data_IF_953168327022
#
_entry.id   IF_953168327022
#
_cell.length_a   1.000
_cell.length_b   1.000
_cell.length_c   1.000
_cell.angle_alpha   90.00
_cell.angle_beta   90.00
_cell.angle_gamma   90.00
#
_symmetry.space_group_name_H-M   'P 1'
#
loop_
_entity.id
_entity.type
_entity.pdbx_description
1 polymer ?
2 non-polymer ?
3 non-polymer ?
4 non-polymer ?
5 water ?
#
# COMPACT_ATOMS: atom_id res chain seq x y z
C UNK A 1 0.23 3.40 22.97
N UNK A 2 1.16 4.34 23.12
CA UNK A 2 1.32 5.47 22.17
C UNK A 2 1.80 4.99 20.82
N UNK A 3 2.75 4.04 20.81
CA UNK A 3 3.29 3.46 19.55
C UNK A 3 2.21 2.63 18.87
N UNK A 4 1.44 1.85 19.60
CA UNK A 4 0.35 1.02 19.03
C UNK A 4 -0.70 1.95 18.40
N UNK A 5 -1.08 3.02 19.10
CA UNK A 5 -2.08 3.98 18.59
C UNK A 5 -1.55 4.62 17.30
N UNK A 6 -0.28 5.00 17.28
CA UNK A 6 0.34 5.64 16.09
C UNK A 6 0.34 4.65 14.93
N UNK A 7 0.67 3.38 15.17
CA UNK A 7 0.69 2.36 14.09
C UNK A 7 -0.72 2.13 13.57
N UNK A 8 -1.72 2.10 14.45
CA UNK A 8 -3.13 1.89 14.04
C UNK A 8 -3.55 3.04 13.12
N UNK A 9 -3.18 4.27 13.48
CA UNK A 9 -3.54 5.48 12.69
C UNK A 9 -2.86 5.40 11.31
N UNK A 10 -1.59 4.99 11.27
CA UNK A 10 -0.85 4.90 9.98
C UNK A 10 -1.50 3.83 9.11
N UNK A 11 -1.88 2.69 9.68
CA UNK A 11 -2.50 1.62 8.87
C UNK A 11 -3.84 2.09 8.32
N UNK A 12 -4.61 2.83 9.09
CA UNK A 12 -5.92 3.33 8.62
C UNK A 12 -5.69 4.27 7.44
N UNK A 13 -4.68 5.13 7.52
CA UNK A 13 -4.37 6.11 6.45
C UNK A 13 -3.94 5.33 5.20
N UNK A 14 -3.10 4.32 5.36
CA UNK A 14 -2.59 3.52 4.22
C UNK A 14 -3.75 2.81 3.51
N UNK A 15 -4.82 2.42 4.18
CA UNK A 15 -6.01 1.83 3.51
C UNK A 15 -6.60 2.84 2.51
N UNK A 16 -6.73 4.09 2.92
CA UNK A 16 -7.27 5.16 2.04
C UNK A 16 -6.28 5.41 0.91
N UNK A 17 -4.98 5.46 1.19
CA UNK A 17 -3.95 5.69 0.14
C UNK A 17 -4.04 4.58 -0.93
N UNK A 18 -4.14 3.33 -0.51
CA UNK A 18 -4.22 2.22 -1.48
C UNK A 18 -5.52 2.31 -2.29
N UNK A 19 -6.64 2.67 -1.67
CA UNK A 19 -7.92 2.85 -2.39
C UNK A 19 -7.76 3.95 -3.44
N UNK A 20 -7.09 5.05 -3.11
CA UNK A 20 -6.89 6.17 -4.07
C UNK A 20 -6.02 5.68 -5.23
N UNK A 21 -5.01 4.86 -4.96
CA UNK A 21 -4.16 4.33 -6.05
C UNK A 21 -4.98 3.40 -6.94
N UNK A 22 -5.86 2.58 -6.37
CA UNK A 22 -6.76 1.73 -7.18
C UNK A 22 -7.59 2.60 -8.14
N UNK A 23 -8.11 3.72 -7.67
CA UNK A 23 -8.93 4.64 -8.50
C UNK A 23 -8.07 5.22 -9.63
N UNK A 24 -6.83 5.58 -9.34
CA UNK A 24 -5.90 6.14 -10.36
C UNK A 24 -5.60 5.05 -11.41
N UNK A 25 -5.37 3.82 -10.99
CA UNK A 25 -5.12 2.71 -11.95
C UNK A 25 -6.37 2.48 -12.81
N UNK A 26 -7.57 2.51 -12.24
CA UNK A 26 -8.81 2.33 -13.04
C UNK A 26 -8.89 3.46 -14.08
N UNK A 27 -8.55 4.69 -13.71
CA UNK A 27 -8.59 5.83 -14.64
C UNK A 27 -7.61 5.57 -15.79
N UNK A 28 -6.43 5.04 -15.50
CA UNK A 28 -5.43 4.72 -16.54
C UNK A 28 -5.97 3.62 -17.45
N UNK A 29 -6.67 2.63 -16.89
CA UNK A 29 -7.36 1.59 -17.68
C UNK A 29 -8.36 2.24 -18.65
N UNK A 30 -9.14 3.19 -18.14
CA UNK A 30 -10.18 3.81 -18.94
C UNK A 30 -9.60 4.80 -19.96
N UNK A 31 -8.44 5.39 -19.65
CA UNK A 31 -7.82 6.34 -20.53
C UNK A 31 -7.01 5.59 -21.56
N UNK A 32 -6.34 6.43 -22.33
C UNK B 1 -4.93 -9.45 22.43
N UNK B 2 -5.89 -9.04 21.62
CA UNK B 2 -5.68 -9.20 20.16
C UNK B 2 -5.37 -7.89 19.46
N UNK B 3 -4.92 -6.84 20.14
CA UNK B 3 -4.73 -5.50 19.51
C UNK B 3 -3.56 -5.58 18.52
N UNK B 4 -2.44 -6.18 18.91
CA UNK B 4 -1.26 -6.25 17.99
C UNK B 4 -1.56 -7.25 16.89
N UNK B 5 -2.23 -8.35 17.20
CA UNK B 5 -2.55 -9.40 16.21
C UNK B 5 -3.43 -8.79 15.12
N UNK B 6 -4.38 -7.94 15.49
CA UNK B 6 -5.29 -7.29 14.52
C UNK B 6 -4.48 -6.39 13.58
N UNK B 7 -3.53 -5.64 14.12
CA UNK B 7 -2.68 -4.74 13.31
C UNK B 7 -1.80 -5.58 12.38
N UNK B 8 -1.26 -6.69 12.84
CA UNK B 8 -0.42 -7.58 12.01
C UNK B 8 -1.25 -8.10 10.82
N UNK B 9 -2.50 -8.47 11.06
CA UNK B 9 -3.39 -9.01 10.00
C UNK B 9 -3.71 -7.89 9.00
N UNK B 10 -3.94 -6.67 9.48
CA UNK B 10 -4.24 -5.53 8.57
C UNK B 10 -2.99 -5.24 7.72
N UNK B 11 -1.81 -5.27 8.31
CA UNK B 11 -0.56 -4.99 7.57
C UNK B 11 -0.36 -6.07 6.50
N UNK B 12 -0.63 -7.33 6.81
CA UNK B 12 -0.48 -8.43 5.83
C UNK B 12 -1.45 -8.20 4.67
N UNK B 13 -2.68 -7.80 4.95
CA UNK B 13 -3.69 -7.54 3.90
C UNK B 13 -3.22 -6.36 3.04
N UNK B 14 -2.72 -5.29 3.65
CA UNK B 14 -2.24 -4.10 2.90
C UNK B 14 -1.05 -4.50 2.01
N UNK B 15 -0.17 -5.36 2.48
CA UNK B 15 1.00 -5.83 1.69
C UNK B 15 0.50 -6.59 0.47
N UNK B 16 -0.50 -7.43 0.63
CA UNK B 16 -1.12 -8.20 -0.48
C UNK B 16 -1.75 -7.22 -1.48
N UNK B 17 -2.48 -6.23 -0.99
CA UNK B 17 -3.15 -5.24 -1.87
C UNK B 17 -2.08 -4.42 -2.62
N UNK B 18 -0.98 -4.05 -1.98
CA UNK B 18 0.11 -3.31 -2.67
C UNK B 18 0.69 -4.19 -3.79
N UNK B 19 0.93 -5.47 -3.52
CA UNK B 19 1.46 -6.39 -4.55
C UNK B 19 0.47 -6.46 -5.72
N UNK B 20 -0.83 -6.55 -5.45
CA UNK B 20 -1.86 -6.65 -6.50
C UNK B 20 -1.88 -5.35 -7.31
N UNK B 21 -1.71 -4.19 -6.68
CA UNK B 21 -1.69 -2.90 -7.40
C UNK B 21 -0.45 -2.87 -8.31
N UNK B 22 0.69 -3.33 -7.83
CA UNK B 22 1.90 -3.39 -8.67
C UNK B 22 1.65 -4.26 -9.90
N UNK B 23 0.96 -5.39 -9.74
CA UNK B 23 0.66 -6.30 -10.88
C UNK B 23 -0.27 -5.61 -11.87
N UNK B 24 -1.25 -4.87 -11.38
CA UNK B 24 -2.20 -4.13 -12.24
C UNK B 24 -1.44 -3.04 -13.00
N UNK B 25 -0.52 -2.34 -12.35
CA UNK B 25 0.26 -1.29 -13.04
C UNK B 25 1.13 -1.94 -14.12
N UNK B 26 1.78 -3.07 -13.86
CA UNK B 26 2.61 -3.75 -14.87
C UNK B 26 1.73 -4.12 -16.07
N UNK B 27 0.52 -4.62 -15.83
CA UNK B 27 -0.41 -5.01 -16.90
C UNK B 27 -0.76 -3.78 -17.75
N UNK B 28 -0.97 -2.63 -17.12
CA UNK B 28 -1.29 -1.38 -17.86
C UNK B 28 -0.05 -0.97 -18.67
N UNK B 29 1.13 -1.07 -18.09
CA UNK B 29 2.37 -0.59 -18.73
C UNK B 29 2.66 -1.44 -19.96
N UNK B 30 2.50 -2.76 -19.85
CA UNK B 30 3.01 -3.68 -20.86
C UNK B 30 1.89 -4.27 -21.72
N UNK B 31 0.68 -4.30 -21.21
CA UNK B 31 -0.43 -4.95 -21.89
C UNK B 31 -1.07 -4.00 -22.88
N UNK B 32 -0.92 -2.73 -22.55
C UNK C 1 11.82 -7.71 19.22
N UNK C 2 10.66 -7.12 19.49
CA UNK C 2 9.42 -7.92 19.54
C UNK C 2 8.40 -7.49 18.49
N UNK C 3 7.13 -7.72 18.80
CA UNK C 3 6.00 -7.61 17.85
C UNK C 3 5.84 -6.16 17.39
N UNK C 4 5.88 -5.19 18.30
CA UNK C 4 5.67 -3.77 17.92
C UNK C 4 6.84 -3.31 17.04
N UNK C 5 8.07 -3.69 17.37
CA UNK C 5 9.25 -3.33 16.56
C UNK C 5 9.08 -3.92 15.16
N UNK C 6 8.65 -5.17 15.07
CA UNK C 6 8.47 -5.86 13.77
C UNK C 6 7.38 -5.14 12.96
N UNK C 7 6.27 -4.74 13.59
CA UNK C 7 5.18 -4.02 12.88
C UNK C 7 5.70 -2.67 12.38
N UNK C 8 6.48 -1.96 13.19
CA UNK C 8 7.01 -0.63 12.80
C UNK C 8 7.91 -0.79 11.57
N UNK C 9 8.75 -1.83 11.55
CA UNK C 9 9.68 -2.08 10.42
C UNK C 9 8.86 -2.40 9.16
N UNK C 10 7.81 -3.21 9.29
CA UNK C 10 6.97 -3.60 8.13
C UNK C 10 6.26 -2.37 7.60
N UNK C 11 5.75 -1.51 8.46
CA UNK C 11 5.03 -0.29 8.03
C UNK C 11 6.00 0.60 7.27
N UNK C 12 7.23 0.74 7.75
CA UNK C 12 8.22 1.61 7.07
C UNK C 12 8.47 1.07 5.66
N UNK C 13 8.62 -0.24 5.53
CA UNK C 13 8.91 -0.87 4.22
C UNK C 13 7.70 -0.68 3.29
N UNK C 14 6.49 -0.87 3.80
CA UNK C 14 5.25 -0.72 3.00
C UNK C 14 5.14 0.73 2.51
N UNK C 15 5.48 1.70 3.35
CA UNK C 15 5.38 3.13 2.96
C UNK C 15 6.39 3.41 1.84
N UNK C 16 7.59 2.85 1.93
CA UNK C 16 8.62 3.02 0.87
C UNK C 16 8.09 2.42 -0.44
N UNK C 17 7.53 1.22 -0.39
CA UNK C 17 7.07 0.55 -1.63
C UNK C 17 5.84 1.27 -2.18
N UNK C 18 4.98 1.84 -1.35
CA UNK C 18 3.84 2.65 -1.82
C UNK C 18 4.37 3.87 -2.58
N UNK C 19 5.39 4.54 -2.06
CA UNK C 19 5.97 5.72 -2.74
C UNK C 19 6.54 5.27 -4.08
N UNK C 20 7.20 4.12 -4.14
CA UNK C 20 7.79 3.62 -5.40
C UNK C 20 6.66 3.36 -6.42
N UNK C 21 5.54 2.77 -5.97
CA UNK C 21 4.39 2.50 -6.87
C UNK C 21 3.82 3.83 -7.36
N UNK C 22 3.65 4.81 -6.48
CA UNK C 22 3.11 6.13 -6.87
C UNK C 22 4.00 6.74 -7.95
N UNK C 23 5.32 6.65 -7.81
CA UNK C 23 6.26 7.28 -8.75
C UNK C 23 6.14 6.58 -10.09
N UNK C 24 6.02 5.26 -10.10
CA UNK C 24 5.89 4.50 -11.37
C UNK C 24 4.57 4.86 -12.03
N UNK C 25 3.49 4.91 -11.28
CA UNK C 25 2.15 5.23 -11.81
C UNK C 25 2.17 6.64 -12.41
N UNK C 26 2.73 7.60 -11.68
CA UNK C 26 2.79 9.00 -12.12
C UNK C 26 3.60 9.05 -13.42
N UNK C 27 4.72 8.35 -13.50
CA UNK C 27 5.59 8.37 -14.70
C UNK C 27 4.80 7.82 -15.88
N UNK C 28 4.01 6.76 -15.68
CA UNK C 28 3.19 6.20 -16.79
C UNK C 28 2.13 7.22 -17.20
N UNK C 29 1.49 7.85 -16.22
CA UNK C 29 0.39 8.81 -16.50
C UNK C 29 0.93 10.00 -17.29
N UNK C 30 2.08 10.53 -16.89
CA UNK C 30 2.62 11.71 -17.55
C UNK C 30 3.25 11.37 -18.90
N UNK C 31 3.75 10.14 -19.04
CA UNK C 31 4.37 9.72 -20.29
C UNK C 31 3.34 9.43 -21.37
N UNK C 32 3.73 9.61 -22.61
X LIG D 1 -12.42 7.60 -9.19
X LIG E 1 -13.87 -0.09 -9.27
X LIG E 1 -13.14 1.22 -9.06
X LIG E 1 -12.06 1.26 -10.01
X LIG E 1 -12.52 1.30 -7.67
X LIG E 1 -14.08 2.40 -9.33
X LIG E 1 -13.45 3.76 -9.26
X LIG E 1 -12.41 3.87 -10.21
X LIG E 1 -14.47 4.83 -9.51
X LIG F 1 -8.25 -8.07 27.81
X LIG G 1 0.52 -13.75 -1.00
X LIG H 1 0.74 -10.37 -14.01
X LIG H 1 1.54 -10.16 -12.84
X LIG H 1 -0.60 -10.97 -13.66
X LIG H 1 -1.19 -10.23 -12.59
X LIG H 1 -1.57 -11.01 -14.82
X LIG H 1 -0.94 -11.38 -16.03
#
# INVERSE_FOLDING_TARGET
>A
XGELAALKQELAALKWELAALKEELAALKYGX
>B
XGELAALKQELAALKWELAALKEELAALKYGX
>C
XGELAALKQELAALKWELAALKEELAALKYGX
>D hetero
1 NA NA
>E hetero
1 MPD C1 C2 O2 CM C3 C4 O4 C5
>F hetero
1 NA NA
>G hetero
1 NA NA
>H hetero
1 GOL C1 O1 C2 O2 C3 O3
#
